data_IF_054053511306
#
_entry.id   IF_054053511306
#
_cell.length_a   1.000
_cell.length_b   1.000
_cell.length_c   1.000
_cell.angle_alpha   90.00
_cell.angle_beta   90.00
_cell.angle_gamma   90.00
#
_symmetry.space_group_name_H-M   'P 1'
#
loop_
_entity.id
_entity.type
_entity.pdbx_description
1 polymer ?
#
# COMPACT_ATOMS: atom_id res chain seq x y z
N UNK A 1 -15.05 -31.51 0.33
CA UNK A 1 -15.15 -30.19 0.14
C UNK A 1 -15.44 -29.41 -0.88
N UNK A 2 -16.00 -28.95 -1.39
CA UNK A 2 -17.23 -28.69 -2.60
C UNK A 2 -16.51 -27.40 -2.44
N UNK A 3 -15.70 -27.31 -4.29
CA UNK A 3 -15.31 -25.97 -4.38
C UNK A 3 -16.34 -24.78 -4.40
N UNK A 4 -16.71 -23.63 -3.69
CA UNK A 4 -17.27 -22.38 -4.44
C UNK A 4 -17.38 -22.39 -6.05
N UNK A 5 -18.40 -22.85 -6.67
CA UNK A 5 -18.36 -22.58 -8.33
C UNK A 5 -18.39 -20.75 -8.12
N UNK A 6 -18.77 -20.15 -7.55
CA UNK A 6 -18.38 -18.78 -7.71
C UNK A 6 -17.03 -17.99 -7.21
N UNK A 7 -16.00 -19.04 -6.46
CA UNK A 7 -15.01 -18.35 -6.66
C UNK A 7 -13.87 -18.81 -7.95
N UNK A 8 -14.47 -19.53 -9.05
CA UNK A 8 -14.08 -19.85 -10.39
C UNK A 8 -14.69 -18.56 -11.11
N UNK A 9 -15.13 -17.59 -10.62
CA UNK A 9 -15.76 -16.05 -11.91
C UNK A 9 -15.39 -15.11 -10.86
N UNK A 10 -14.98 -15.04 -9.51
CA UNK A 10 -14.85 -13.84 -9.09
C UNK A 10 -12.84 -13.85 -8.94
N UNK A 11 -12.77 -13.22 -9.45
CA UNK A 11 -11.14 -13.14 -9.61
C UNK A 11 -10.91 -12.00 -8.95
N UNK A 12 -10.08 -12.05 -7.45
CA UNK A 12 -9.48 -11.31 -6.22
C UNK A 12 -8.23 -11.18 -7.02
N UNK A 13 -7.52 -9.51 -6.71
CA UNK A 13 -6.38 -9.05 -6.98
C UNK A 13 -5.98 -8.62 -6.05
N UNK A 14 -4.62 -8.81 -5.44
CA UNK A 14 -4.09 -8.03 -4.55
C UNK A 14 -2.41 -6.97 -5.06
N UNK A 15 -3.05 -5.84 -5.33
CA UNK A 15 -2.03 -4.59 -5.16
C UNK A 15 -1.21 -4.58 -4.04
N UNK A 16 0.13 -4.63 -4.59
CA UNK A 16 0.65 -3.61 -3.68
C UNK A 16 1.62 -2.42 -4.01
N UNK A 17 1.38 -1.27 -3.43
CA UNK A 17 2.17 -0.62 -4.50
C UNK A 17 3.27 -0.13 -3.26
N UNK A 18 4.34 -0.05 -4.44
CA UNK A 18 5.85 0.57 -4.09
C UNK A 18 6.52 1.37 -5.01
N UNK A 19 7.31 1.80 -4.59
CA UNK A 19 8.22 3.11 -5.35
C UNK A 19 9.05 2.15 -6.20
N UNK A 20 10.03 1.13 -5.48
CA UNK A 20 11.09 0.52 -6.67
C UNK A 20 10.11 -0.77 -6.94
N UNK A 21 9.04 -0.78 -6.70
CA UNK A 21 8.58 -2.25 -7.18
C UNK A 21 8.59 -2.86 -8.53
N UNK A 22 9.19 -2.08 -9.37
CA UNK A 22 9.54 -2.66 -10.64
C UNK A 22 10.86 -3.56 -10.12
N UNK A 23 12.11 -3.24 -9.33
CA UNK A 23 13.35 -3.91 -9.02
C UNK A 23 13.23 -5.29 -7.84
N UNK A 24 11.80 -4.58 -7.10
CA UNK A 24 11.58 -5.47 -5.64
C UNK A 24 10.78 -6.82 -6.41
N UNK A 25 10.15 -6.69 -7.32
CA UNK A 25 8.98 -7.81 -7.84
C UNK A 25 10.23 -8.70 -8.50
N UNK A 26 11.26 -8.50 -8.74
CA UNK A 26 12.22 -9.86 -9.41
C UNK A 26 12.72 -10.73 -8.66
N UNK A 27 12.31 -10.56 -7.31
CA UNK A 27 13.11 -11.40 -6.67
C UNK A 27 11.88 -11.29 -5.34
N UNK A 28 10.89 -11.23 -5.19
CA UNK A 28 10.07 -11.20 -4.11
C UNK A 28 9.58 -12.48 -3.56
N UNK A 29 9.56 -13.76 -4.58
CA UNK A 29 9.48 -14.95 -4.22
C UNK A 29 10.45 -15.84 -3.86
N UNK A 30 11.35 -15.70 -4.08
CA UNK A 30 12.34 -16.10 -3.73
C UNK A 30 13.27 -15.05 -2.34
N UNK A 31 12.84 -14.20 -2.25
CA UNK A 31 12.86 -13.73 -0.20
C UNK A 31 12.00 -14.01 0.44
N UNK A 32 10.52 -14.63 -0.06
CA UNK A 32 9.36 -14.99 0.63
C UNK A 32 9.34 -16.56 0.96
N UNK A 33 10.01 -17.31 0.20
CA UNK A 33 10.53 -18.40 0.64
C UNK A 33 11.91 -18.75 0.99
N UNK A 34 12.70 -17.79 1.10
CA UNK A 34 13.81 -17.65 1.99
C UNK A 34 13.73 -17.41 3.57
N UNK A 35 13.02 -16.32 4.03
CA UNK A 35 12.64 -15.37 5.16
C UNK A 35 11.43 -15.72 5.41
N UNK A 36 10.55 -15.84 4.95
CA UNK A 36 8.87 -16.27 5.54
C UNK A 36 8.42 -17.54 4.94
N UNK A 37 8.98 -19.03 5.22
CA UNK A 37 8.12 -19.93 4.90
C UNK A 37 7.15 -20.17 5.00
N UNK A 38 6.38 -19.64 5.94
CA UNK A 38 4.98 -20.03 6.79
C UNK A 38 4.06 -18.99 5.50
N UNK A 39 4.37 -17.82 4.85
CA UNK A 39 3.47 -17.13 4.02
C UNK A 39 3.77 -17.39 2.68
N UNK A 40 4.72 -18.70 2.67
CA UNK A 40 4.64 -18.92 0.75
C UNK A 40 3.78 -19.59 0.05
N UNK A 41 2.75 -20.74 1.31
CA UNK A 41 1.53 -20.69 0.48
C UNK A 41 0.31 -19.39 0.23
N UNK A 42 0.66 -18.74 0.77
CA UNK A 42 -0.13 -17.14 0.80
C UNK A 42 0.52 -16.61 -0.40
N UNK A 43 1.46 -16.00 -0.40
CA UNK A 43 2.24 -15.52 -1.80
C UNK A 43 2.29 -16.22 -3.30
N UNK A 44 1.89 -17.40 -3.23
CA UNK A 44 2.16 -18.05 -4.58
C UNK A 44 0.62 -18.07 -5.01
N UNK A 45 -0.40 -18.58 -3.79
CA UNK A 45 -2.04 -18.41 -4.35
C UNK A 45 -2.24 -17.36 -5.04
N UNK A 46 -1.78 -16.20 -3.66
CA UNK A 46 -2.47 -14.80 -3.99
C UNK A 46 -1.94 -13.89 -5.54
N UNK A 47 -3.01 -13.70 -5.92
CA UNK A 47 -3.03 -13.13 -7.47
C UNK A 47 -2.48 -11.48 -7.51
N UNK A 48 -1.41 -11.64 -7.16
CA UNK A 48 -0.48 -10.54 -6.01
C UNK A 48 0.33 -9.89 -7.51
N UNK A 49 -0.15 -8.27 -7.85
CA UNK A 49 0.40 -7.66 -8.80
C UNK A 49 0.82 -6.64 -8.19
N UNK A 50 2.18 -5.85 -8.78
CA UNK A 50 3.25 -4.51 -8.50
C UNK A 50 2.46 -3.27 -9.09
N UNK A 51 2.82 -2.58 -7.97
CA UNK A 51 1.86 -0.83 -8.84
C UNK A 51 3.31 0.12 -8.11
N UNK A 52 3.54 0.90 -9.09
CA UNK A 52 4.15 1.68 -9.00
C UNK A 52 3.44 3.57 -8.79
N UNK A 53 3.20 4.20 -7.44
CA UNK A 53 2.23 5.31 -7.31
C UNK A 53 2.48 6.16 -8.21
N UNK A 54 1.58 6.99 -9.01
CA UNK A 54 2.06 7.25 -10.61
C UNK A 54 2.56 9.34 -10.13
N UNK A 55 3.13 9.48 -9.30
CA UNK A 55 4.05 10.53 -9.78
C UNK A 55 5.40 9.54 -9.34
N UNK A 56 5.64 9.03 -9.00
CA UNK A 56 6.80 7.89 -9.02
C UNK A 56 6.91 7.02 -10.11
N UNK A 57 6.22 6.49 -10.95
CA UNK A 57 6.17 5.75 -11.79
C UNK A 57 6.84 6.72 -13.06
N UNK A 58 6.94 8.06 -13.20
CA UNK A 58 7.22 9.09 -14.26
C UNK A 58 9.09 9.01 -14.13
N UNK A 59 9.60 8.73 -13.08
CA UNK A 59 10.74 8.79 -12.44
C UNK A 59 11.36 7.08 -13.21
N UNK A 60 10.72 6.35 -13.49
CA UNK A 60 10.94 5.00 -14.10
C UNK A 60 11.20 4.88 -15.86
N UNK A 61 11.68 3.84 -16.09
CA UNK A 61 11.74 3.36 -17.87
C UNK A 61 10.80 4.04 -18.26
N UNK A 62 9.84 3.92 -19.27
CA UNK A 62 8.60 3.86 -20.00
C UNK A 62 8.24 2.87 -20.08
N UNK A 63 8.71 1.54 -19.97
CA UNK A 63 8.36 0.36 -19.86
C UNK A 63 7.48 -0.10 -18.37
N UNK A 64 8.26 0.66 -16.88
CA UNK A 64 7.45 0.99 -16.46
C UNK A 64 6.35 1.41 -16.28
N UNK A 65 5.73 2.49 -16.98
CA UNK A 65 4.41 3.30 -16.87
C UNK A 65 3.23 2.26 -17.46
N UNK A 66 3.70 1.05 -18.35
CA UNK A 66 2.53 0.72 -19.04
C UNK A 66 2.44 -1.15 -18.09
N UNK A 67 3.71 -1.09 -17.00
CA UNK A 67 3.68 -2.57 -16.63
C UNK A 67 3.46 -2.49 -15.03
N UNK A 68 3.64 -1.31 -14.23
CA UNK A 68 3.39 -0.49 -12.91
C UNK A 68 2.10 0.21 -12.43
N UNK A 69 2.06 1.22 -13.29
CA UNK A 69 1.25 1.96 -13.44
C UNK A 69 -0.65 2.23 -13.19
N UNK A 70 -0.57 2.27 -11.96
CA UNK A 70 -2.60 1.71 -11.51
C UNK A 70 -3.59 2.10 -12.60
N UNK A 71 -3.26 3.00 -13.63
CA UNK A 71 -4.25 3.12 -14.23
C UNK A 71 -4.49 1.92 -15.50
N UNK A 72 -2.83 1.47 -15.59
CA UNK A 72 -2.89 0.27 -16.62
C UNK A 72 -2.81 -1.02 -15.94
N UNK A 73 -4.02 -1.26 -14.88
CA UNK A 73 -4.46 -2.33 -14.17
C UNK A 73 -5.92 -2.61 -14.18
N UNK A 74 -6.63 -3.62 -14.26
CA UNK A 74 -7.64 -3.63 -14.75
C UNK A 74 -8.02 -3.90 -13.04
N UNK A 75 -9.24 -3.74 -12.45
CA UNK A 75 -10.26 -4.10 -11.19
C UNK A 75 -9.21 -3.02 -10.00
N UNK A 76 -8.43 -2.12 -10.59
CA UNK A 76 -7.41 -1.63 -9.21
C UNK A 76 -7.95 0.00 -9.12
N UNK A 77 -9.03 -0.19 -9.36
CA UNK A 77 -10.21 1.42 -9.05
C UNK A 77 -9.15 2.73 -9.36
N UNK A 78 -9.56 3.97 -9.30
CA UNK A 78 -9.06 5.02 -9.77
C UNK A 78 -7.99 5.56 -8.45
N UNK A 79 -6.57 5.11 -8.48
CA UNK A 79 -6.00 4.78 -7.20
C UNK A 79 -4.64 5.51 -7.61
N UNK A 80 -4.11 6.91 -7.06
CA UNK A 80 -2.49 7.14 -7.63
C UNK A 80 -1.79 6.41 -6.95
N UNK A 81 -1.91 5.82 -5.48
CA UNK A 81 -0.95 4.76 -4.84
C UNK A 81 0.03 6.05 -3.73
N UNK A 82 -0.31 7.47 -3.62
CA UNK A 82 0.74 8.68 -2.98
C UNK A 82 0.54 8.50 -1.53
N UNK A 83 -0.60 7.56 -1.39
CA UNK A 83 -1.16 7.75 0.40
C UNK A 83 0.05 8.11 1.24
N UNK A 84 1.21 7.18 1.24
CA UNK A 84 1.80 7.11 2.29
C UNK A 84 2.90 8.93 2.36
N UNK A 85 2.99 9.65 1.01
CA UNK A 85 3.65 10.75 0.86
C UNK A 85 2.52 11.87 0.84
N UNK A 86 1.49 11.59 0.56
CA UNK A 86 0.51 12.82 0.26
C UNK A 86 -0.20 13.08 1.25
N UNK A 87 0.20 13.51 2.48
CA UNK A 87 0.35 13.88 3.93
C UNK A 87 -0.37 15.53 3.58
N UNK A 88 -0.46 16.36 2.67
CA UNK A 88 -0.76 17.93 2.33
C UNK A 88 -2.25 18.11 2.62
N UNK A 89 -3.69 16.46 1.90
CA UNK A 89 -4.53 17.38 2.58
C UNK A 89 -5.02 17.21 4.23
N UNK A 90 -4.21 16.44 4.85
CA UNK A 90 -4.45 16.58 6.18
C UNK A 90 -3.64 17.79 6.66
N UNK A 91 -2.63 18.25 5.79
CA UNK A 91 -1.98 19.48 6.36
C UNK A 91 -2.68 20.71 6.14
N UNK A 92 -3.33 20.87 5.12
CA UNK A 92 -3.66 22.05 4.42
C UNK A 92 -5.04 22.46 5.46
N UNK A 93 -5.62 21.70 6.74
CA UNK A 93 -6.65 22.00 7.77
C UNK A 93 -6.12 22.63 8.67
N UNK A 94 -4.78 22.49 8.72
CA UNK A 94 -4.00 22.74 9.64
C UNK A 94 -3.02 24.19 9.64
N UNK A 95 -3.11 24.48 8.22
CA UNK A 95 -2.50 25.73 8.21
C UNK A 95 -3.10 27.10 8.60
N UNK A 96 -4.12 27.13 8.57
CA UNK A 96 -4.92 28.05 9.16
C UNK A 96 -4.48 28.14 10.43
N UNK A 97 -4.52 27.50 11.32
CA UNK A 97 -4.48 27.36 12.83
C UNK A 97 -2.93 27.73 12.56
N UNK A 98 -1.70 27.33 12.27
CA UNK A 98 -0.33 27.47 12.23
C UNK A 98 0.30 29.06 12.20
N UNK A 99 -0.63 29.52 11.08
CA UNK A 99 -0.52 30.79 10.41
C UNK A 99 -0.08 32.37 11.69
N UNK A 100 -0.71 31.94 12.65
CA UNK A 100 -0.44 33.02 13.24
C UNK A 100 0.19 32.77 14.57
N UNK A 101 0.99 31.03 14.88
CA UNK A 101 1.82 31.32 15.53
C UNK A 101 3.33 31.59 15.67
N UNK A 102 4.02 31.82 16.62
CA UNK A 102 5.42 32.34 16.47
C UNK A 102 6.08 30.80 15.94
N UNK A 103 7.91 31.14 15.59
CA UNK A 103 8.33 30.60 14.32
C UNK A 103 8.31 28.32 15.44
N UNK A 104 8.41 28.85 16.60
CA UNK A 104 8.91 27.52 17.58
C UNK A 104 7.28 27.07 18.02
N UNK A 105 6.50 27.66 17.86
CA UNK A 105 5.01 26.83 18.41
C UNK A 105 4.47 26.68 16.73
N UNK A 106 4.59 26.84 16.05
CA UNK A 106 4.49 26.54 14.73
C UNK A 106 5.39 25.22 14.08
N UNK A 107 6.31 25.40 14.64
CA UNK A 107 7.08 24.08 14.62
C UNK A 107 6.54 22.97 15.55
N UNK A 108 6.21 22.59 16.32
CA UNK A 108 6.29 22.23 17.60
C UNK A 108 4.73 21.96 16.96
N UNK A 109 3.70 22.29 16.48
CA UNK A 109 2.42 22.00 16.24
C UNK A 109 2.40 21.48 15.01
N UNK A 110 2.97 21.85 14.10
CA UNK A 110 3.21 20.53 12.71
C UNK A 110 3.88 19.37 13.21
N UNK A 111 4.85 19.14 14.20
CA UNK A 111 5.79 18.16 14.09
C UNK A 111 4.33 16.92 15.07
N UNK A 112 4.08 17.71 15.99
CA UNK A 112 2.58 16.72 16.64
C UNK A 112 1.69 16.22 15.57
N UNK A 113 0.98 16.90 15.16
CA UNK A 113 -0.11 17.18 13.78
C UNK A 113 0.45 15.70 12.69
N UNK A 114 1.89 16.10 12.45
CA UNK A 114 2.66 14.99 11.65
C UNK A 114 2.44 13.33 12.30
N UNK A 115 2.66 13.59 13.67
CA UNK A 115 3.09 12.17 14.68
C UNK A 115 1.87 11.79 14.91
N UNK A 116 1.09 12.49 14.93
CA UNK A 116 -0.71 12.14 15.22
C UNK A 116 -1.25 11.35 14.52
N UNK A 117 -0.97 12.08 12.84
CA UNK A 117 -1.31 11.03 12.25
C UNK A 117 -0.27 9.52 11.18
N UNK A 118 0.85 9.86 11.48
CA UNK A 118 1.38 8.75 11.63
C UNK A 118 0.83 8.08 12.30
N UNK A 119 0.67 7.84 13.89
CA UNK A 119 0.50 7.44 14.83
C UNK A 119 -1.34 6.60 14.66
N UNK A 120 -1.83 7.69 13.52
CA UNK A 120 -3.04 6.61 13.50
C UNK A 120 -3.53 6.13 12.09
N UNK A 121 -2.22 6.15 11.20
CA UNK A 121 -1.78 5.14 10.25
C UNK A 121 -1.34 3.90 11.36
N UNK A 122 -0.71 4.27 12.02
CA UNK A 122 -0.20 3.32 12.66
C UNK A 122 -0.57 1.84 13.15
N UNK A 123 -1.79 2.63 14.33
CA UNK A 123 -2.58 2.03 14.97
C UNK A 123 -4.32 1.66 14.49
N UNK A 124 -3.93 1.52 13.19
CA UNK A 124 -4.97 1.72 11.67
C UNK A 124 -4.58 0.30 11.37
N UNK A 125 -3.17 -0.23 11.31
CA UNK A 125 -2.88 -1.48 10.54
C UNK A 125 -3.70 -2.26 11.40
N UNK A 126 -3.53 -2.45 12.96
CA UNK A 126 -4.21 -3.60 13.43
C UNK A 126 -5.60 -4.17 13.05
N UNK A 127 -6.56 -3.03 12.48
CA UNK A 127 -7.74 -3.66 12.01
C UNK A 127 -7.65 -3.92 11.09
N UNK A 128 -7.16 -4.08 9.89
CA UNK A 128 -7.24 -4.85 8.91
C UNK A 128 -5.55 -5.97 8.69
N UNK A 129 -5.46 -6.67 9.92
CA UNK A 129 -4.86 -7.70 10.03
C UNK A 129 -6.02 -8.55 9.87
N UNK A 130 -5.60 -9.03 8.31
CA UNK A 130 -6.25 -10.39 7.68
C UNK A 130 -5.91 -11.64 8.65
N UNK A 131 -6.73 -11.62 9.54
CA UNK A 131 -6.20 -13.16 10.52
C UNK A 131 -6.50 -13.92 8.84
N UNK A 132 -5.60 -14.72 8.81
CA UNK A 132 -5.97 -16.33 7.92
C UNK A 132 -7.19 -16.44 9.25
N UNK A 133 -7.90 -17.15 8.93
CA UNK A 133 -8.82 -17.72 9.76
C UNK A 133 -8.03 -19.38 9.81
N UNK A 134 -7.77 -19.57 10.94
CA UNK A 134 -6.72 -21.33 11.47
C UNK A 134 -8.00 -22.29 11.17
N UNK A 135 -9.24 -21.99 10.92
CA UNK A 135 -10.12 -22.46 10.85
C UNK A 135 -10.48 -23.34 9.50
N UNK A 136 -9.46 -22.46 8.49
CA UNK A 136 -9.54 -23.16 6.67
C UNK A 136 -8.80 -24.33 6.61
N UNK A 137 -7.96 -24.88 7.37
CA UNK A 137 -7.16 -26.15 7.82
C UNK A 137 -7.80 -27.28 8.54
N UNK A 138 -8.83 -27.27 8.65
CA UNK A 138 -9.34 -28.33 9.73
C UNK A 138 -10.79 -29.31 8.65
#
# INVERSE_FOLDING_TARGET
MLRDPLAEFVKVYVDISYDAACQFSKNWLKRIREEYPDLVSFAESARVRWVIPAMHVEGHTEDCTYQYGTCYKECCGHFHGETAEHFWPTLNQFCKVTRQMTAGHRHDALTMFTNAWNWKKVSSLGRFHITCPNDLLA
#
